data_IF_610645811645
#
_entry.id   IF_610645811645
#
_cell.length_a   1.000
_cell.length_b   1.000
_cell.length_c   1.000
_cell.angle_alpha   90.00
_cell.angle_beta   90.00
_cell.angle_gamma   90.00
#
_symmetry.space_group_name_H-M   'P 1'
#
loop_
_entity.id
_entity.type
_entity.pdbx_description
1 polymer ?
#
# COMPACT_ATOMS: atom_id res chain seq x y z
N UNK A 1 -29.12 -1.93 1.83
CA UNK A 1 -28.15 -1.09 1.10
C UNK A 1 -26.87 -1.68 1.53
N UNK A 2 -25.94 -1.89 0.56
CA UNK A 2 -24.46 -2.17 1.32
C UNK A 2 -23.76 -1.24 1.37
N UNK A 3 -22.97 -1.37 2.07
CA UNK A 3 -21.75 0.04 2.53
C UNK A 3 -21.06 0.18 1.32
N UNK A 4 -20.84 1.69 0.55
CA UNK A 4 -20.07 1.76 -0.66
C UNK A 4 -18.81 2.31 -0.33
N UNK A 5 -17.34 1.92 -1.02
CA UNK A 5 -15.93 2.30 -0.81
C UNK A 5 -15.72 3.79 -1.17
N UNK A 6 -16.74 4.32 -1.85
CA UNK A 6 -16.66 5.91 -2.04
C UNK A 6 -16.83 7.06 -0.97
N UNK A 7 -17.93 6.44 -0.29
CA UNK A 7 -18.30 7.04 0.72
C UNK A 7 -17.11 7.19 1.88
N UNK A 8 -15.92 6.41 2.03
CA UNK A 8 -14.77 6.24 2.74
C UNK A 8 -13.92 7.47 2.42
N UNK A 9 -13.64 7.18 0.82
CA UNK A 9 -12.53 8.14 -0.05
C UNK A 9 -13.18 9.39 0.11
N UNK A 10 -14.59 10.02 -0.01
CA UNK A 10 -15.02 10.96 0.17
C UNK A 10 -14.64 11.77 1.45
N UNK A 11 -15.20 10.75 2.59
CA UNK A 11 -14.67 10.87 3.79
C UNK A 11 -12.96 11.21 4.27
N UNK A 12 -12.21 10.73 3.82
CA UNK A 12 -10.49 11.14 3.78
C UNK A 12 -9.93 12.01 3.02
N UNK A 13 -11.28 12.56 1.87
CA UNK A 13 -10.60 13.96 1.00
C UNK A 13 -11.30 15.16 1.70
N UNK A 14 -12.32 14.83 2.70
CA UNK A 14 -12.70 16.12 3.08
C UNK A 14 -12.20 16.56 4.04
N UNK A 15 -10.71 15.66 4.59
CA UNK A 15 -9.89 16.26 5.84
C UNK A 15 -8.55 16.28 5.02
N UNK A 16 -7.93 17.33 5.68
CA UNK A 16 -6.63 17.97 5.28
C UNK A 16 -5.70 17.87 6.54
N UNK A 17 -6.14 17.94 7.68
CA UNK A 17 -5.03 17.60 8.94
C UNK A 17 -4.44 16.08 9.31
N UNK A 18 -3.09 15.95 9.30
CA UNK A 18 -2.84 14.77 9.48
C UNK A 18 -3.45 14.18 10.89
N UNK A 19 -3.61 15.06 11.43
CA UNK A 19 -3.95 14.18 13.11
C UNK A 19 -5.46 13.85 12.87
N UNK A 20 -6.20 14.44 12.65
CA UNK A 20 -7.87 13.64 11.68
C UNK A 20 -7.64 12.46 11.23
N UNK A 21 -6.67 12.45 9.95
CA UNK A 21 -6.80 11.24 9.02
C UNK A 21 -6.37 10.29 10.03
N UNK A 22 -5.11 10.45 10.91
CA UNK A 22 -4.89 9.93 11.84
C UNK A 22 -5.73 8.97 12.63
N UNK A 23 -6.38 9.52 13.52
CA UNK A 23 -7.97 9.54 13.99
C UNK A 23 -8.74 8.40 13.52
N UNK A 24 -9.57 9.18 12.22
CA UNK A 24 -10.23 8.31 10.83
C UNK A 24 -9.43 7.19 10.76
N UNK A 25 -8.18 7.01 10.22
CA UNK A 25 -8.19 5.20 9.87
C UNK A 25 -7.83 4.72 11.27
N UNK A 26 -7.56 5.12 12.31
CA UNK A 26 -7.64 4.05 13.63
C UNK A 26 -9.36 3.54 14.11
N UNK A 27 -10.07 4.24 13.38
CA UNK A 27 -11.62 4.06 13.72
C UNK A 27 -11.67 2.78 12.37
N UNK A 28 -11.23 3.39 11.38
CA UNK A 28 -12.38 2.45 9.90
C UNK A 28 -11.09 1.24 9.66
N UNK A 29 -9.60 1.08 10.62
CA UNK A 29 -9.13 -0.14 10.14
C UNK A 29 -8.35 -0.76 11.68
N UNK A 30 -8.29 -2.09 11.82
CA UNK A 30 -7.68 -2.54 12.81
C UNK A 30 -5.70 -2.33 12.68
N UNK A 31 -5.61 -2.55 14.12
CA UNK A 31 -3.78 -2.60 14.01
C UNK A 31 -3.46 -3.42 13.05
N UNK A 32 -3.86 -4.62 12.94
CA UNK A 32 -2.92 -5.46 12.03
C UNK A 32 -3.61 -4.97 10.31
N UNK A 33 -4.34 -4.40 10.27
CA UNK A 33 -4.96 -4.03 8.80
C UNK A 33 -3.81 -2.60 8.08
N UNK A 34 -3.68 -1.63 9.63
CA UNK A 34 -2.64 -0.39 9.04
C UNK A 34 -1.58 -0.82 8.88
N UNK A 35 -0.74 -2.05 9.67
CA UNK A 35 0.32 -2.45 9.48
C UNK A 35 0.18 -3.48 8.22
N UNK A 36 -0.68 -4.14 7.44
CA UNK A 36 -0.65 -4.70 6.42
C UNK A 36 -0.37 -3.83 5.46
N UNK A 37 -0.99 -2.31 5.03
CA UNK A 37 -1.46 -1.82 4.02
C UNK A 37 -0.44 -0.81 4.10
N UNK A 38 0.85 -0.70 5.40
CA UNK A 38 1.72 -0.08 5.43
C UNK A 38 3.22 -1.07 5.07
N UNK A 39 3.22 -2.20 5.10
CA UNK A 39 4.08 -3.30 4.49
C UNK A 39 3.90 -3.37 3.31
N UNK A 40 2.52 -3.31 2.50
CA UNK A 40 2.27 -3.24 1.48
C UNK A 40 3.26 -2.06 0.15
N UNK A 41 2.51 -0.96 1.03
CA UNK A 41 3.22 0.50 0.58
C UNK A 41 5.07 0.61 0.32
N UNK A 42 5.44 -0.05 1.45
CA UNK A 42 7.03 -0.37 1.58
C UNK A 42 7.63 -1.50 0.76
N UNK A 43 6.90 -2.33 0.56
CA UNK A 43 6.99 -3.63 -0.95
C UNK A 43 6.81 -3.33 -2.29
N UNK A 44 6.21 -2.51 -2.05
CA UNK A 44 5.68 -1.43 -3.77
C UNK A 44 6.59 -0.73 -4.20
N UNK A 45 7.14 0.45 -3.27
CA UNK A 45 8.61 1.18 -3.18
C UNK A 45 9.65 0.21 -3.74
N UNK A 46 9.67 -0.64 -2.91
CA UNK A 46 11.31 -1.46 -2.69
C UNK A 46 11.38 -2.03 -4.11
N UNK A 47 10.23 -2.94 -4.61
CA UNK A 47 10.36 -3.65 -5.42
C UNK A 47 10.29 -2.16 -7.26
N UNK A 48 10.07 -1.54 -6.96
CA UNK A 48 10.19 -0.46 -8.04
C UNK A 48 11.40 -0.01 -8.38
N UNK A 49 12.13 0.19 -7.17
CA UNK A 49 13.55 1.13 -7.40
C UNK A 49 14.34 -0.43 -7.67
N UNK A 50 14.09 -1.46 -7.21
CA UNK A 50 15.03 -2.92 -7.71
C UNK A 50 16.11 -2.87 -7.08
N UNK A 51 16.03 -2.40 -5.95
CA UNK A 51 17.49 -1.98 -5.17
C UNK A 51 17.70 -3.86 -4.61
N UNK A 52 16.52 -3.91 -3.97
CA UNK A 52 16.61 -5.34 -3.33
C UNK A 52 15.76 -6.81 -3.78
N UNK A 53 16.72 -7.83 -3.66
CA UNK A 53 15.55 -9.17 -3.65
C UNK A 53 14.79 -9.08 -2.95
N UNK A 54 13.51 -10.29 -3.24
CA UNK A 54 12.40 -10.31 -2.61
C UNK A 54 12.84 -10.62 -1.12
N UNK A 55 13.97 -11.72 -1.62
CA UNK A 55 14.61 -12.21 0.37
C UNK A 55 15.12 -11.42 1.04
N UNK A 56 15.47 -10.67 0.53
CA UNK A 56 16.26 -9.36 1.44
C UNK A 56 14.53 -8.82 1.90
N UNK A 57 13.94 -8.07 0.72
CA UNK A 57 13.00 -7.22 1.67
C UNK A 57 12.47 -8.10 2.63
N UNK A 58 11.85 -9.37 2.50
CA UNK A 58 11.26 -10.53 3.47
C UNK A 58 12.22 -10.33 4.96
N UNK A 59 13.08 -10.33 4.98
CA UNK A 59 14.18 -10.33 6.19
C UNK A 59 14.23 -8.79 6.61
N UNK A 60 14.13 -7.42 5.89
CA UNK A 60 14.79 -6.70 6.64
C UNK A 60 13.33 -5.97 7.05
N UNK A 61 12.20 -6.04 6.66
CA UNK A 61 10.70 -5.64 6.61
C UNK A 61 10.33 -6.18 7.34
N UNK A 62 10.45 -7.55 7.33
CA UNK A 62 9.70 -9.12 8.31
C UNK A 62 8.40 -9.43 7.64
N UNK A 63 8.17 -8.81 6.41
CA UNK A 63 6.90 -9.50 5.62
C UNK A 63 7.32 -10.50 5.06
N UNK A 64 6.07 -11.19 5.11
CA UNK A 64 5.93 -12.54 4.61
C UNK A 64 6.64 -12.73 2.68
N UNK A 65 6.81 -13.51 2.56
CA UNK A 65 7.53 -14.04 0.99
C UNK A 65 6.24 -13.87 0.16
N UNK A 66 4.92 -14.67 0.98
CA UNK A 66 4.03 -15.13 0.19
C UNK A 66 2.91 -13.08 -0.37
N UNK A 67 3.06 -12.16 0.51
CA UNK A 67 2.95 -11.06 0.78
C UNK A 67 3.74 -10.39 -0.62
N UNK A 68 4.94 -10.45 -0.41
CA UNK A 68 5.81 -9.88 -1.54
C UNK A 68 6.24 -10.44 -3.12
N UNK A 69 5.47 -12.22 -2.89
CA UNK A 69 5.17 -12.81 -3.94
C UNK A 69 4.10 -11.93 -5.04
N UNK A 70 3.05 -11.61 -4.06
CA UNK A 70 1.80 -11.05 -4.51
C UNK A 70 1.73 -9.81 -4.71
N UNK A 71 2.32 -8.83 -4.54
CA UNK A 71 2.92 -7.51 -4.94
C UNK A 71 3.91 -7.56 -6.15
N UNK A 72 4.70 -8.44 -6.43
CA UNK A 72 5.91 -8.68 -7.71
C UNK A 72 4.96 -8.67 -8.50
N UNK A 73 4.18 -10.35 -8.62
CA UNK A 73 2.75 -10.54 -9.58
C UNK A 73 2.04 -9.54 -10.22
N UNK A 74 1.97 -8.37 -9.02
CA UNK A 74 0.71 -7.70 -9.58
C UNK A 74 1.73 -6.54 -10.74
N UNK A 75 2.83 -5.83 -10.09
CA UNK A 75 3.91 -5.18 -10.81
C UNK A 75 4.14 -5.84 -12.45
N UNK A 76 4.36 -7.18 -12.21
CA UNK A 76 4.74 -7.65 -13.48
C UNK A 76 3.67 -7.80 -14.80
N UNK A 77 2.18 -7.89 -14.13
CA UNK A 77 1.26 -7.57 -15.14
C UNK A 77 0.45 -6.64 -15.23
N UNK A 78 1.33 -5.48 -15.07
CA UNK A 78 1.09 -3.88 -15.60
C UNK A 78 1.28 -3.66 -16.48
N UNK A 79 0.79 -2.61 -17.64
CA UNK A 79 1.59 -1.79 -18.33
C UNK A 79 2.68 -1.16 -18.13
N UNK A 80 3.47 -0.93 -18.94
CA UNK A 80 4.02 0.13 -19.04
C UNK A 80 3.83 1.30 -18.60
N UNK A 81 2.46 1.89 -18.89
CA UNK A 81 1.35 3.08 -18.12
C UNK A 81 0.98 3.23 -17.20
N UNK A 82 0.72 1.75 -17.08
CA UNK A 82 0.27 1.87 -15.74
C UNK A 82 1.41 1.40 -14.23
N UNK A 83 2.52 1.13 -14.48
CA UNK A 83 3.64 1.27 -13.65
C UNK A 83 4.45 2.48 -13.40
N UNK A 84 4.43 3.44 -14.40
CA UNK A 84 5.02 4.72 -14.45
C UNK A 84 3.88 5.67 -13.66
N UNK A 85 2.37 5.23 -14.17
CA UNK A 85 1.31 6.04 -13.29
C UNK A 85 1.68 5.66 -11.40
N UNK A 86 1.41 4.81 -11.31
CA UNK A 86 1.84 3.89 -10.12
C UNK A 86 3.13 4.81 -9.31
N UNK A 87 4.45 4.71 -9.72
CA UNK A 87 5.87 5.05 -9.38
C UNK A 87 5.51 6.36 -9.00
N UNK A 88 4.90 7.25 -9.90
CA UNK A 88 5.06 8.58 -9.61
C UNK A 88 3.66 9.09 -8.19
N UNK A 89 2.94 7.98 -8.20
CA UNK A 89 2.05 8.02 -7.12
C UNK A 89 2.70 7.54 -5.69
N UNK A 90 3.16 6.47 -5.61
CA UNK A 90 4.30 6.43 -4.57
C UNK A 90 5.77 5.89 -4.27
N UNK A 91 6.33 6.84 -5.22
CA UNK A 91 7.34 7.22 -5.01
C UNK A 91 8.14 8.52 -4.89
#
# INVERSE_FOLDING_TARGET
MRAEWGSVLEKVLSHQAHDDLIVLFELLLTEEERSAVAGRLKVFQTLLQGEMSQRQIAQEYQISIATITRCSNYLKHMSLQQRDNIQRLIL
#
